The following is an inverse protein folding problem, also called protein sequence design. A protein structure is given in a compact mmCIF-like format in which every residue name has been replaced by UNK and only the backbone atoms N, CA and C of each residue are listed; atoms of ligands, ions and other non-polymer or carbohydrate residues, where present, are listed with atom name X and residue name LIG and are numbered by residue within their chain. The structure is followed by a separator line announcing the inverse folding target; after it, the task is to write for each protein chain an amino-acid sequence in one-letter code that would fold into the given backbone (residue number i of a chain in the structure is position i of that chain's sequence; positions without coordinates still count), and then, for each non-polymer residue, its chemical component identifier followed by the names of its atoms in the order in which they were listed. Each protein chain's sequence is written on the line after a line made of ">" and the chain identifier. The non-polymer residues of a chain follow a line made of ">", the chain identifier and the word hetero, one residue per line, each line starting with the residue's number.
data_IF_184949948747
#
_entry.id   IF_184949948747
#
_cell.length_a   1.000
_cell.length_b   1.000
_cell.length_c   1.000
_cell.angle_alpha   90.00
_cell.angle_beta   90.00
_cell.angle_gamma   90.00
#
_symmetry.space_group_name_H-M   'P 1'
#
loop_
_entity.id
_entity.type
_entity.pdbx_description
1 polymer ?
#
# COMPACT_ATOMS: atom_id res chain seq x y z
N UNK A 1 -3.05 30.99 -11.22
CA UNK A 1 -1.68 29.90 -10.17
C UNK A 1 -2.55 28.45 -10.03
N UNK A 2 -2.33 27.43 -11.24
CA UNK A 2 -2.59 26.12 -10.85
C UNK A 2 -1.85 25.39 -10.00
N UNK A 3 -1.54 25.31 -8.95
CA UNK A 3 -1.37 24.69 -8.03
C UNK A 3 -0.97 23.23 -8.42
N UNK A 4 0.23 22.61 -8.50
CA UNK A 4 0.80 21.22 -8.70
C UNK A 4 -0.09 20.26 -7.58
N UNK A 5 -0.76 19.46 -8.00
CA UNK A 5 -1.67 18.33 -7.12
C UNK A 5 -0.19 17.38 -6.22
N UNK A 6 -1.35 17.12 -5.09
CA UNK A 6 -0.23 16.33 -3.78
C UNK A 6 -1.08 15.62 -3.66
N UNK A 7 -1.51 14.57 -4.60
CA UNK A 7 -2.09 12.97 -4.64
C UNK A 7 -1.53 12.18 -3.26
N UNK A 8 -2.50 11.96 -2.45
CA UNK A 8 -1.57 10.87 -1.23
C UNK A 8 -3.19 9.91 -0.81
N UNK A 9 -2.81 8.59 -0.47
CA UNK A 9 -3.79 8.14 0.20
C UNK A 9 -3.55 8.61 2.00
N UNK A 10 -4.94 8.25 2.74
CA UNK A 10 -5.04 8.58 4.19
C UNK A 10 -5.95 7.64 4.95
N UNK A 11 -5.34 6.66 5.79
CA UNK A 11 -4.37 7.05 5.98
C UNK A 11 -3.22 6.04 5.12
N UNK A 12 -1.87 6.43 5.20
CA UNK A 12 -0.57 5.43 3.93
C UNK A 12 -0.72 4.01 4.77
N UNK A 13 -0.87 3.88 6.02
CA UNK A 13 -0.98 2.30 5.95
C UNK A 13 -1.38 2.06 7.01
N UNK A 14 -2.53 0.87 6.23
CA UNK A 14 -3.83 0.20 7.14
C UNK A 14 -3.48 -0.84 7.50
N UNK A 15 -3.75 -1.31 8.98
CA UNK A 15 -3.66 -3.10 9.21
C UNK A 15 -5.16 -3.23 9.66
N UNK A 16 -5.07 -4.86 8.83
CA UNK A 16 -6.70 -5.60 9.01
C UNK A 16 -6.34 -7.00 9.40
N UNK A 17 -7.11 -7.48 9.98
CA UNK A 17 -7.29 -9.05 10.15
C UNK A 17 -7.05 -9.51 8.90
N UNK A 18 -7.00 -10.96 8.82
CA UNK A 18 -6.75 -11.81 7.48
C UNK A 18 -8.81 -12.20 7.80
N UNK A 19 -8.80 -11.76 5.75
CA UNK A 19 -10.42 -11.68 5.49
C UNK A 19 -10.56 -9.95 5.75
N UNK A 20 -10.01 -9.11 6.21
CA UNK A 20 -10.27 -8.11 6.19
C UNK A 20 -11.14 -7.17 5.44
N UNK A 21 -11.53 -6.30 5.20
CA UNK A 21 -12.03 -5.12 3.68
C UNK A 21 -11.19 -4.17 4.05
N UNK A 22 -10.41 -3.25 2.76
CA UNK A 22 -9.95 -2.03 2.75
C UNK A 22 -10.75 -1.69 1.98
N UNK A 23 -11.83 -0.47 2.19
CA UNK A 23 -12.39 0.80 1.09
C UNK A 23 -11.46 1.79 0.84
N UNK A 24 -11.19 1.79 -0.32
CA UNK A 24 -10.67 2.84 -0.71
C UNK A 24 -12.11 4.43 -1.07
N UNK A 25 -11.97 5.44 -0.88
CA UNK A 25 -13.19 6.34 -1.43
C UNK A 25 -12.41 7.65 -1.88
N UNK A 26 -12.74 7.90 -2.85
CA UNK A 26 -12.69 9.16 -3.86
C UNK A 26 -12.92 10.65 -3.06
N UNK A 27 -11.85 11.04 -2.89
CA UNK A 27 -11.83 12.55 -1.87
C UNK A 27 -11.81 13.64 -3.04
N UNK A 28 -11.45 13.20 -4.22
CA UNK A 28 -11.15 14.53 -5.10
C UNK A 28 -10.14 13.80 -6.41
N UNK A 29 -10.45 14.64 -6.95
CA UNK A 29 -9.55 14.26 -8.78
C UNK A 29 -9.77 12.81 -9.29
N UNK A 30 -9.01 12.56 -10.05
CA UNK A 30 -8.94 10.66 -10.53
C UNK A 30 -7.79 10.13 -9.90
N UNK A 31 -8.24 9.07 -9.51
CA UNK A 31 -7.40 8.32 -8.75
C UNK A 31 -7.86 6.75 -8.94
N UNK A 32 -6.67 5.39 -9.09
CA UNK A 32 -7.32 4.44 -9.03
C UNK A 32 -6.05 3.73 -7.31
N UNK A 33 -6.37 2.40 -7.64
CA UNK A 33 -5.71 1.81 -5.93
C UNK A 33 -5.40 0.31 -6.90
N UNK A 34 -3.99 0.16 -6.82
CA UNK A 34 -3.40 -0.91 -7.99
C UNK A 34 -2.06 -1.15 -6.87
N UNK A 35 -2.39 -2.86 -7.01
CA UNK A 35 -1.30 -3.42 -6.25
C UNK A 35 0.28 -3.71 -6.87
N UNK A 36 1.00 -3.42 -6.46
CA UNK A 36 2.69 -3.51 -7.18
C UNK A 36 2.97 -5.02 -7.26
N UNK A 37 2.58 -5.43 -8.84
CA UNK A 37 2.62 -7.10 -9.14
C UNK A 37 2.71 -7.05 -10.26
N UNK A 38 3.67 -8.17 -11.11
CA UNK A 38 3.81 -8.32 -12.50
C UNK A 38 2.65 -8.07 -13.28
N UNK A 39 1.47 -8.86 -13.08
CA UNK A 39 0.35 -9.33 -14.05
C UNK A 39 -0.72 -7.84 -13.59
N UNK A 40 -0.21 -6.78 -12.67
CA UNK A 40 -1.19 -5.16 -12.79
C UNK A 40 -0.19 -4.16 -12.97
N UNK A 41 0.80 -3.58 -11.90
CA UNK A 41 1.51 -2.94 -12.09
C UNK A 41 2.79 -3.04 -11.72
N UNK A 42 4.01 -3.62 -12.19
CA UNK A 42 5.67 -4.39 -11.85
C UNK A 42 5.72 -3.06 -10.76
N UNK A 43 6.63 -3.46 -9.68
CA UNK A 43 7.47 -4.70 -9.64
C UNK A 43 6.82 -5.36 -8.59
N UNK A 44 7.05 -6.84 -8.11
CA UNK A 44 6.37 -7.19 -7.23
C UNK A 44 6.49 -6.89 -5.83
N UNK A 45 5.75 -6.02 -4.90
CA UNK A 45 5.69 -6.14 -3.84
C UNK A 45 4.83 -6.41 -3.19
N UNK A 46 3.81 -7.36 -3.51
CA UNK A 46 3.15 -8.31 -1.99
C UNK A 46 3.03 -9.93 -1.93
N UNK A 47 2.68 -10.33 -1.29
CA UNK A 47 2.71 -11.75 -0.97
C UNK A 47 3.00 -12.85 -2.19
N UNK A 48 3.59 -13.82 -2.23
CA UNK A 48 3.71 -14.72 -3.33
C UNK A 48 2.39 -14.89 -3.61
N UNK A 49 1.57 -15.81 -2.57
CA UNK A 49 0.51 -16.17 -3.06
C UNK A 49 -1.31 -15.55 -2.63
N UNK A 50 -0.74 -14.24 -2.61
CA UNK A 50 -2.00 -13.44 -2.93
C UNK A 50 -2.59 -13.06 -4.36
N UNK A 51 -3.52 -12.56 -4.70
CA UNK A 51 -3.79 -12.53 -6.05
C UNK A 51 -3.62 -10.81 -5.68
N UNK A 52 -3.11 -10.35 -6.96
CA UNK A 52 -2.77 -8.78 -7.38
C UNK A 52 -4.01 -8.33 -7.76
N UNK A 53 -4.76 -6.86 -6.83
CA UNK A 53 -5.80 -6.09 -7.23
C UNK A 53 -5.46 -4.88 -8.68
N UNK A 54 -6.01 -4.40 -9.23
CA UNK A 54 -6.28 -3.05 -10.21
C UNK A 54 -7.77 -2.48 -9.90
N UNK A 55 -8.13 -1.24 -9.40
CA UNK A 55 -9.40 -1.02 -9.26
C UNK A 55 -9.69 -0.08 -10.94
N UNK A 56 -11.13 0.06 -11.26
CA UNK A 56 -11.13 1.30 -12.56
C UNK A 56 -10.60 2.72 -12.01
N UNK A 57 -10.38 3.50 -12.96
CA UNK A 57 -9.95 4.62 -12.25
C UNK A 57 -11.58 5.37 -11.53
N UNK A 58 -11.35 5.92 -10.65
CA UNK A 58 -12.63 6.59 -9.61
C UNK A 58 -12.14 8.28 -10.40
N UNK A 59 -13.62 8.43 -10.57
CA UNK A 59 -13.69 9.83 -10.94
C UNK A 59 -14.61 10.68 -10.16
N UNK A 60 -15.49 10.01 -9.62
CA UNK A 60 -16.82 10.91 -8.96
C UNK A 60 -16.37 10.79 -7.88
N UNK A 61 -16.50 11.93 -6.82
CA UNK A 61 -16.35 12.05 -5.60
C UNK A 61 -17.33 11.52 -4.79
N UNK A 62 -16.78 10.71 -3.87
CA UNK A 62 -17.13 9.51 -3.25
C UNK A 62 -17.42 7.76 -3.59
N UNK A 63 -17.30 7.90 -4.74
CA UNK A 63 -16.28 6.58 -5.33
C UNK A 63 -15.86 5.91 -4.65
N UNK A 64 -16.28 4.45 -4.64
CA UNK A 64 -15.47 3.57 -3.75
C UNK A 64 -15.04 2.45 -4.32
N UNK A 65 -14.04 1.93 -4.18
CA UNK A 65 -13.34 0.62 -4.64
C UNK A 65 -13.16 -0.26 -3.27
N UNK A 66 -13.49 -1.54 -3.07
CA UNK A 66 -13.46 -2.39 -2.12
C UNK A 66 -12.28 -3.52 -2.60
N UNK A 67 -11.22 -3.87 -1.82
CA UNK A 67 -10.90 -5.18 -2.02
C UNK A 67 -10.88 -5.91 -0.19
N UNK A 68 -10.78 -7.54 -0.01
CA UNK A 68 -10.73 -7.99 1.10
C UNK A 68 -9.95 -8.83 0.66
N UNK A 69 -8.55 -9.15 1.92
CA UNK A 69 -7.69 -9.65 2.15
C UNK A 69 -7.45 -10.70 2.79
N UNK A 70 -7.69 -11.82 2.40
CA UNK A 70 -7.84 -13.31 2.63
C UNK A 70 -6.16 -14.08 2.76
N UNK A 71 -4.94 -13.20 2.23
CA UNK A 71 -3.82 -13.84 2.71
C UNK A 71 -3.28 -12.98 3.50
N UNK A 72 -2.45 -13.78 5.10
CA UNK A 72 -1.85 -12.62 5.44
C UNK A 72 -0.46 -12.35 4.94
N UNK A 73 0.00 -11.35 5.23
CA UNK A 73 1.55 -10.53 4.45
C UNK A 73 0.90 -8.75 4.43
N UNK A 74 2.49 -8.46 3.92
CA UNK A 74 2.82 -6.67 3.60
C UNK A 74 1.95 -6.59 1.96
N UNK A 75 1.13 -5.71 2.02
CA UNK A 75 1.28 -5.11 0.40
C UNK A 75 1.27 -4.23 0.23
N UNK A 76 2.22 -3.78 -0.93
CA UNK A 76 2.47 -2.38 -1.20
C UNK A 76 1.22 -1.72 -2.45
N UNK A 77 0.73 -0.53 -2.55
CA UNK A 77 -0.05 -0.60 -3.83
C UNK A 77 0.51 1.28 -4.00
N UNK A 78 -0.29 1.30 -5.38
CA UNK A 78 0.32 2.70 -5.89
C UNK A 78 -0.78 3.10 -6.45
N UNK A 79 -1.04 4.21 -6.79
CA UNK A 79 -2.31 5.24 -7.61
C UNK A 79 -1.35 6.04 -8.68
N UNK A 80 -1.62 5.05 -10.07
CA UNK A 80 -1.27 4.60 -11.20
C UNK A 80 -1.80 5.93 -12.20
N UNK A 81 -2.64 6.86 -11.81
CA UNK A 81 -3.11 8.09 -12.68
C UNK A 81 -2.30 8.97 -12.74
N UNK A 82 -2.16 9.16 -13.98
CA UNK A 82 -1.32 10.53 -14.78
C UNK A 82 -1.49 11.71 -15.28
N UNK A 83 -2.18 12.76 -14.70
CA UNK A 83 -2.51 14.08 -15.14
C UNK A 83 -1.77 15.02 -15.63
N UNK A 84 -0.54 15.24 -14.69
CA UNK A 84 0.42 16.56 -15.09
C UNK A 84 1.70 15.34 -14.40
N UNK A 85 1.89 14.65 -13.68
CA UNK A 85 3.06 13.95 -13.17
C UNK A 85 2.73 12.26 -13.03
N UNK A 86 3.25 11.09 -12.76
CA UNK A 86 2.04 10.14 -12.50
C UNK A 86 2.29 10.11 -11.19
N UNK A 87 0.91 9.85 -10.48
CA UNK A 87 1.42 10.24 -9.22
C UNK A 87 2.08 9.27 -7.88
N UNK A 88 2.37 8.09 -8.73
CA UNK A 88 3.99 7.30 -8.62
C UNK A 88 5.03 8.44 -8.42
N UNK A 89 5.52 9.03 -9.30
CA UNK A 89 6.45 9.80 -9.11
C UNK A 89 6.67 10.60 -8.25
N UNK A 90 5.41 11.14 -7.44
CA UNK A 90 5.04 12.10 -6.41
C UNK A 90 4.88 11.33 -5.08
N UNK A 91 5.14 10.02 -5.36
CA UNK A 91 5.13 9.28 -3.85
C UNK A 91 3.37 8.83 -3.55
N UNK A 92 2.39 8.65 -4.23
CA UNK A 92 1.86 8.34 -3.73
C UNK A 92 1.33 6.75 -4.23
N UNK A 93 2.17 6.27 -3.27
CA UNK A 93 1.89 4.90 -2.51
C UNK A 93 1.51 4.74 -0.90
N UNK A 94 0.73 3.19 -0.90
CA UNK A 94 0.52 2.84 0.09
C UNK A 94 0.71 1.56 1.21
N UNK A 95 0.51 1.16 1.80
CA UNK A 95 0.64 -0.43 2.13
C UNK A 95 -0.70 -0.81 3.53
N UNK A 96 -1.16 -2.48 2.71
CA UNK A 96 -1.98 -3.01 3.79
C UNK A 96 -1.31 -3.66 4.41
N UNK A 97 -1.30 -3.89 5.96
CA UNK A 97 -0.69 -4.81 6.53
C UNK A 97 -1.55 -6.06 7.13
N UNK A 98 -1.67 -7.59 6.65
CA UNK A 98 -2.98 -8.54 6.64
C UNK A 98 -2.56 -9.12 7.90
N UNK A 99 -3.27 -9.04 9.57
CA UNK A 99 -2.99 -10.42 10.40
C UNK A 99 -1.32 -9.89 10.72
N UNK A 100 -0.81 -10.75 11.93
CA UNK A 100 0.22 -10.69 12.12
C UNK A 100 1.52 -11.34 11.15
N UNK A 101 1.69 -10.51 10.15
CA UNK A 101 3.07 -11.59 9.18
C UNK A 101 3.89 -11.44 9.90
N UNK A 102 5.28 -12.56 9.75
CA UNK A 102 6.39 -12.85 9.88
C UNK A 102 7.27 -11.28 9.20
N UNK A 103 7.99 -10.58 9.54
CA UNK A 103 9.13 -9.39 9.37
C UNK A 103 10.19 -10.20 8.72
N UNK A 104 9.86 -11.20 7.85
CA UNK A 104 10.75 -11.97 6.92
C UNK A 104 10.78 -11.00 5.36
N UNK A 105 11.79 -10.35 4.59
CA UNK A 105 11.85 -9.73 3.61
C UNK A 105 11.88 -10.83 2.19
N UNK A 106 12.14 -12.09 2.64
CA UNK A 106 12.05 -13.01 1.60
C UNK A 106 10.51 -13.50 1.26
N UNK A 107 9.84 -13.87 2.88
CA UNK A 107 8.41 -13.98 2.59
C UNK A 107 7.15 -13.05 2.39
N UNK A 108 7.79 -11.53 2.50
CA UNK A 108 7.08 -10.28 2.37
C UNK A 108 8.15 -9.24 1.57
N UNK A 109 7.53 -9.26 0.03
CA UNK A 109 8.31 -8.98 -0.66
C UNK A 109 8.27 -7.26 -0.63
N UNK A 110 7.20 -6.80 -0.26
CA UNK A 110 7.09 -5.83 0.99
C UNK A 110 7.77 -4.99 1.18
N UNK A 111 8.34 -5.72 2.54
CA UNK A 111 9.73 -5.36 3.20
C UNK A 111 11.14 -5.38 2.84
N UNK A 112 11.68 -5.56 1.14
CA UNK A 112 12.63 -5.42 0.71
C UNK A 112 12.88 -3.97 0.56
N UNK A 113 14.08 -3.53 0.71
CA UNK A 113 14.57 -2.30 0.16
C UNK A 113 14.34 -1.95 -1.49
N UNK A 114 13.34 -1.03 -1.87
CA UNK A 114 12.53 -0.78 -2.59
C UNK A 114 13.51 -0.64 -4.03
N UNK A 115 13.14 -1.55 -4.72
CA UNK A 115 13.69 -1.62 -6.18
C UNK A 115 14.10 -0.19 -6.95
N UNK A 116 15.43 -0.58 -7.47
CA UNK A 116 15.78 1.12 -7.83
C UNK A 116 15.09 1.30 -9.02
N UNK A 117 14.17 0.86 -9.78
CA UNK A 117 13.63 1.11 -11.22
C UNK A 117 12.22 2.14 -10.84
N UNK A 118 12.05 2.15 -9.55
CA UNK A 118 11.06 3.00 -8.97
C UNK A 118 11.22 4.39 -9.00
N UNK A 119 10.17 5.63 -8.74
CA UNK A 119 10.18 6.86 -8.45
C UNK A 119 11.61 6.84 -7.40
N UNK A 120 12.13 7.81 -7.54
CA UNK A 120 13.00 8.11 -6.15
C UNK A 120 11.83 8.28 -5.04
N UNK A 121 11.12 9.41 -4.88
CA UNK A 121 10.08 9.63 -3.91
C UNK A 121 9.00 8.39 -3.48
N UNK A 122 8.65 7.75 -4.32
CA UNK A 122 8.14 6.31 -3.88
C UNK A 122 8.95 5.85 -3.01
N UNK A 123 10.47 5.47 -3.84
CA UNK A 123 11.58 4.87 -2.73
C UNK A 123 11.50 4.96 -1.80
N UNK A 124 11.67 6.41 -1.06
CA UNK A 124 11.46 6.68 0.01
C UNK A 124 10.39 6.99 0.78
N UNK A 125 9.26 6.77 0.26
CA UNK A 125 8.03 6.70 0.87
C UNK A 125 7.38 5.18 1.54
N UNK A 126 8.52 4.51 0.48
CA UNK A 126 8.11 2.53 0.99
C UNK A 126 9.07 2.07 1.88
N UNK A 127 10.35 3.21 2.14
CA UNK A 127 11.21 2.68 3.04
C UNK A 127 10.73 3.23 4.49
N UNK A 128 9.77 4.43 4.58
CA UNK A 128 9.18 5.40 5.22
C UNK A 128 8.41 4.02 6.03
N UNK A 129 7.58 3.01 5.32
CA UNK A 129 6.22 2.10 5.59
C UNK A 129 7.37 0.87 6.09
N UNK A 130 8.19 0.94 5.42
CA UNK A 130 9.10 -0.84 6.52
C UNK A 130 9.26 -0.29 7.43
N UNK A 131 9.73 1.22 8.08
CA UNK A 131 10.05 1.46 9.55
C UNK A 131 8.77 1.13 10.49
N UNK A 132 7.39 2.23 9.66
CA UNK A 132 6.34 2.46 10.61
C UNK A 132 6.10 0.65 10.61
N UNK A 133 5.81 -0.29 9.46
CA UNK A 133 5.44 -1.79 9.38
C UNK A 133 6.50 -2.38 10.82
N UNK A 134 7.38 -2.40 10.95
CA UNK A 134 8.56 -2.71 12.06
C UNK A 134 7.96 -2.54 13.34
N UNK A 135 7.42 -1.04 13.55
CA UNK A 135 7.57 -0.65 14.35
C UNK A 135 5.82 -0.80 14.89
N UNK A 136 5.09 -0.71 14.32
CA UNK A 136 3.58 -1.58 14.28
C UNK A 136 3.36 -2.76 14.84
N UNK A 137 4.22 -3.53 14.02
CA UNK A 137 3.99 -5.40 14.73
C UNK A 137 5.08 -5.66 15.79
N UNK A 138 6.25 -4.88 16.39
CA UNK A 138 6.66 -4.67 17.28
C UNK A 138 5.83 -4.31 18.94
N UNK A 139 5.45 -3.48 18.69
CA UNK A 139 4.91 -2.74 19.90
C UNK A 139 3.56 -3.84 19.85
N UNK A 140 2.54 -4.24 19.30
CA UNK A 140 1.89 -5.30 19.60
C UNK A 140 2.65 -6.92 20.23
N UNK A 141 3.58 -7.32 19.77
CA UNK A 141 4.09 -8.43 20.41
C UNK A 141 4.56 -7.87 21.84
N UNK A 142 4.71 -6.27 22.29
CA UNK A 142 5.07 -6.49 23.53
C UNK A 142 3.61 -6.54 24.72
N UNK A 143 2.80 -5.61 24.01
CA UNK A 143 1.29 -5.67 24.54
C UNK A 143 0.79 -7.27 25.02
N UNK A 144 0.72 -7.82 23.77
CA UNK A 144 0.50 -9.21 23.79
C UNK A 144 1.27 -10.37 24.95
N UNK A 145 2.19 -9.46 25.81
CA UNK A 145 3.14 -10.48 26.94
C UNK A 145 3.07 -9.66 28.07
N UNK A 146 2.22 -8.82 28.15
CA UNK A 146 1.94 -8.16 29.23
C UNK A 146 0.02 -8.48 29.63
N UNK A 147 -0.13 -10.36 30.13
CA UNK A 147 -0.97 -10.60 30.76
C UNK A 147 -1.17 -11.50 31.76
N UNK A 148 -0.96 -11.08 33.17
CA UNK A 148 -1.04 -11.72 34.18
C UNK A 148 -2.79 -13.08 34.89
#
# INVERSE_FOLDING_TARGET
>A
MTSRPTPKFEPRLTHVAVGGTVVWTLESGDHDSTAYHPDTYGPNRIPPDAEPWASETMSAVGETFEWTFDTPGVYDYVDTQAVCTAHEQIGNVGRIVVGNPELDPDAQPALRPPQSELPRIARTRLEELNEQTHSLLSDEATTSTEEP
#
